data_IF_077591157120
#
_entry.id   IF_077591157120
#
_cell.length_a   1.000
_cell.length_b   1.000
_cell.length_c   1.000
_cell.angle_alpha   90.00
_cell.angle_beta   90.00
_cell.angle_gamma   90.00
#
_symmetry.space_group_name_H-M   'P 1'
#
loop_
_entity.id
_entity.type
_entity.pdbx_description
1 polymer ?
#
# COMPACT_ATOMS: atom_id res chain seq x y z
N UNK A 1 16.92 -1.21 -10.33
CA UNK A 1 16.10 -2.02 -9.80
C UNK A 1 14.97 -1.54 -9.63
N UNK A 2 13.68 -2.05 -10.10
CA UNK A 2 12.38 -2.21 -9.90
C UNK A 2 11.84 -1.92 -8.31
N UNK A 3 10.96 -0.80 -8.35
CA UNK A 3 10.78 -0.44 -6.69
C UNK A 3 9.16 -0.89 -6.28
N UNK A 4 9.35 -2.15 -5.62
CA UNK A 4 7.54 -2.74 -5.47
C UNK A 4 7.14 -1.80 -4.49
N UNK A 5 6.07 -1.52 -3.91
CA UNK A 5 5.24 -0.46 -3.09
C UNK A 5 3.89 -1.15 -2.68
N UNK A 6 3.58 -1.35 -1.26
CA UNK A 6 2.32 -1.88 -1.04
C UNK A 6 1.60 -0.73 -0.16
N UNK A 7 0.72 -0.37 -0.86
CA UNK A 7 -0.05 0.63 -0.32
C UNK A 7 -1.34 -0.19 0.11
N UNK A 8 -1.79 -0.17 1.66
CA UNK A 8 -2.40 -0.79 2.30
C UNK A 8 -3.66 0.42 3.04
N UNK A 9 -4.20 0.01 2.62
CA UNK A 9 -6.21 0.73 2.71
C UNK A 9 -6.10 -0.46 4.34
N UNK A 10 -6.75 0.53 5.29
CA UNK A 10 -7.53 -0.27 6.37
C UNK A 10 -8.65 0.40 6.67
N UNK A 11 -9.94 -0.11 6.83
CA UNK A 11 -11.13 1.01 7.00
C UNK A 11 -11.31 -0.38 8.43
N UNK A 12 -11.24 0.64 9.86
CA UNK A 12 -11.94 -0.31 11.22
C UNK A 12 -13.53 0.37 11.25
N UNK A 13 -14.27 -0.54 11.80
CA UNK A 13 -15.85 -0.54 12.02
C UNK A 13 -15.65 -1.05 13.31
N UNK A 14 -16.03 0.61 14.41
CA UNK A 14 -16.19 0.40 15.77
C UNK A 14 -17.85 0.79 16.00
N UNK A 15 -18.90 -0.41 15.77
CA UNK A 15 -20.32 0.19 16.41
C UNK A 15 -20.82 0.99 14.75
N UNK A 16 -21.37 2.61 15.48
CA UNK A 16 -21.69 3.72 14.38
C UNK A 16 -20.04 4.54 13.74
N UNK A 17 -18.90 4.27 14.70
CA UNK A 17 -17.53 4.83 14.14
C UNK A 17 -16.76 4.02 13.07
N UNK A 18 -16.69 5.00 11.82
CA UNK A 18 -15.92 4.24 10.59
C UNK A 18 -14.45 4.72 10.76
N UNK A 19 -13.29 4.23 10.27
CA UNK A 19 -12.13 5.18 10.51
C UNK A 19 -11.26 4.17 9.68
N UNK A 20 -10.47 4.96 8.49
CA UNK A 20 -9.35 4.88 7.30
C UNK A 20 -8.47 4.75 7.60
N UNK A 21 -7.50 3.88 7.78
CA UNK A 21 -5.62 4.37 7.96
C UNK A 21 -5.09 3.92 6.64
N UNK A 22 -4.45 4.88 6.37
CA UNK A 22 -3.60 4.29 4.72
C UNK A 22 -2.58 4.67 5.28
N UNK A 23 -1.26 2.84 4.60
CA UNK A 23 0.04 3.51 4.81
C UNK A 23 0.75 3.08 3.69
N UNK A 24 1.92 3.27 3.47
CA UNK A 24 2.91 2.47 2.47
C UNK A 24 3.47 1.53 3.04
N UNK A 25 3.89 0.95 2.42
CA UNK A 25 5.45 -0.19 2.87
C UNK A 25 6.30 -0.64 1.88
N UNK A 26 7.68 -1.03 1.50
CA UNK A 26 8.21 -1.13 1.11
C UNK A 26 8.46 -2.82 0.39
N UNK A 27 7.65 -3.50 1.37
CA UNK A 27 7.91 -5.22 1.91
C UNK A 27 6.76 -5.47 2.19
N UNK A 28 6.12 -6.75 1.58
CA UNK A 28 4.93 -7.01 1.64
C UNK A 28 4.49 -7.64 3.40
N UNK A 29 5.82 -8.31 3.64
CA UNK A 29 6.02 -8.93 5.27
C UNK A 29 5.42 -7.40 6.70
N UNK A 30 5.40 -6.02 6.09
CA UNK A 30 5.30 -5.35 6.90
C UNK A 30 4.50 -4.77 7.02
N UNK A 31 3.36 -4.86 5.59
CA UNK A 31 2.07 -5.17 5.84
C UNK A 31 1.10 -6.19 6.63
N UNK A 32 1.55 -7.50 6.23
CA UNK A 32 0.77 -8.64 6.89
C UNK A 32 1.47 -8.64 8.57
N UNK A 33 2.23 -7.72 9.18
CA UNK A 33 2.82 -7.82 10.66
C UNK A 33 1.26 -6.55 10.76
N UNK A 34 1.52 -5.59 10.46
CA UNK A 34 0.53 -4.52 10.89
C UNK A 34 -1.10 -4.83 10.86
N UNK A 35 -1.37 -5.87 9.68
CA UNK A 35 -2.77 -6.48 9.92
C UNK A 35 -2.73 -7.81 11.11
N UNK A 36 -1.64 -7.79 11.54
CA UNK A 36 -1.52 -9.17 12.88
C UNK A 36 -1.78 -8.22 13.85
N UNK A 37 -0.84 -7.10 14.03
CA UNK A 37 -1.03 -5.93 14.84
C UNK A 37 -2.13 -5.55 15.52
N UNK A 38 -3.10 -5.07 14.05
CA UNK A 38 -4.46 -4.02 14.54
C UNK A 38 -5.47 -5.43 14.79
N UNK A 39 -5.60 -6.66 14.12
CA UNK A 39 -6.22 -7.88 14.86
C UNK A 39 -6.08 -8.48 16.27
N UNK A 40 -5.11 -8.35 16.87
CA UNK A 40 -4.59 -8.60 18.17
C UNK A 40 -4.97 -7.46 18.64
N UNK A 41 -5.00 -6.00 18.41
CA UNK A 41 -5.12 -4.68 19.16
C UNK A 41 -6.62 -4.70 19.74
N UNK A 42 -7.50 -5.09 18.49
CA UNK A 42 -8.64 -4.96 18.73
C UNK A 42 -9.28 -6.51 18.65
N UNK A 43 -8.61 -7.44 19.39
CA UNK A 43 -9.00 -8.91 19.60
C UNK A 43 -10.39 -9.53 18.23
N UNK A 44 -10.11 -8.80 17.29
CA UNK A 44 -10.52 -9.53 16.16
C UNK A 44 -10.05 -10.70 15.48
N UNK A 45 -10.33 -11.57 15.37
CA UNK A 45 -10.49 -12.59 14.63
C UNK A 45 -9.76 -12.14 12.65
N UNK A 46 -8.72 -12.39 12.15
CA UNK A 46 -8.83 -11.99 10.97
C UNK A 46 -8.72 -12.92 10.39
N UNK A 47 -9.31 -12.81 9.12
CA UNK A 47 -9.21 -14.30 7.90
C UNK A 47 -8.18 -14.23 6.76
N UNK A 48 -8.00 -15.49 6.35
CA UNK A 48 -7.04 -15.86 5.27
C UNK A 48 -6.69 -14.78 4.34
N UNK A 49 -5.46 -14.19 4.00
CA UNK A 49 -4.71 -12.91 3.09
C UNK A 49 -5.88 -13.59 1.67
N UNK A 50 -6.75 -12.97 1.28
CA UNK A 50 -7.37 -13.59 0.06
C UNK A 50 -5.90 -12.98 -1.28
N UNK A 51 -5.15 -13.38 -2.05
CA UNK A 51 -4.87 -12.77 -3.11
C UNK A 51 -5.55 -12.88 -4.96
N UNK A 52 -5.83 -11.85 -4.85
CA UNK A 52 -6.19 -11.38 -6.54
C UNK A 52 -5.07 -10.55 -7.19
N UNK A 53 -4.85 -11.18 -7.80
CA UNK A 53 -3.53 -10.61 -9.13
C UNK A 53 -2.47 -9.65 -8.63
N UNK A 54 -2.70 -8.23 -7.80
CA UNK A 54 -1.85 -7.33 -7.62
C UNK A 54 -2.35 -7.22 -6.13
N UNK A 55 -3.64 -7.27 -5.72
CA UNK A 55 -4.45 -7.10 -4.17
C UNK A 55 -4.70 -8.34 -3.63
N UNK A 56 -3.67 -7.47 -2.26
CA UNK A 56 -4.47 -8.81 -1.55
C UNK A 56 -5.23 -7.78 -0.10
N UNK A 57 -6.53 -8.61 -0.08
CA UNK A 57 -7.45 -8.46 1.23
C UNK A 57 -7.10 -9.32 2.27
N UNK A 58 -7.89 -8.47 2.97
CA UNK A 58 -8.51 -9.39 4.77
C UNK A 58 -9.09 -8.91 5.65
N UNK A 59 -10.42 -9.49 6.33
CA UNK A 59 -11.24 -8.90 6.75
C UNK A 59 -10.83 -9.94 8.56
N UNK A 60 -10.72 -8.85 9.47
CA UNK A 60 -11.01 -8.81 10.66
C UNK A 60 -11.83 -8.98 11.65
N UNK A 61 -12.57 -10.10 12.17
CA UNK A 61 -13.67 -9.48 12.69
C UNK A 61 -13.82 -10.05 14.15
N UNK A 62 -14.79 -8.75 15.05
CA UNK A 62 -14.62 -9.04 16.24
C UNK A 62 -15.92 -8.97 17.02
N UNK A 63 -16.60 -8.91 17.97
CA UNK A 63 -17.72 -8.78 18.39
C UNK A 63 -18.43 -7.30 18.18
N UNK A 64 -17.51 -6.63 17.94
CA UNK A 64 -18.36 -5.08 17.39
C UNK A 64 -17.35 -4.75 16.74
N UNK A 65 -16.50 -5.42 16.47
CA UNK A 65 -15.17 -4.79 15.45
C UNK A 65 -14.72 -5.62 13.90
N UNK A 66 -15.33 -4.46 13.02
CA UNK A 66 -14.67 -5.33 11.37
C UNK A 66 -13.99 -4.39 10.90
N UNK A 67 -12.76 -4.77 10.56
CA UNK A 67 -11.62 -4.41 9.85
C UNK A 67 -10.97 -4.68 8.61
N UNK A 68 -10.97 -4.11 7.82
CA UNK A 68 -11.34 -4.33 6.25
C UNK A 68 -9.84 -4.03 5.81
N UNK A 69 -8.69 -4.78 5.33
CA UNK A 69 -7.57 -4.29 4.91
C UNK A 69 -7.46 -4.50 3.69
N UNK A 70 -7.14 -3.82 2.49
CA UNK A 70 -6.95 -3.81 0.97
C UNK A 70 -5.17 -3.43 0.96
N UNK A 71 -4.79 -4.40 0.47
CA UNK A 71 -2.94 -4.02 0.19
C UNK A 71 -2.84 -4.35 -1.56
N UNK A 72 -2.94 -2.91 -1.89
CA UNK A 72 -2.30 -2.95 -3.35
C UNK A 72 -1.02 -2.96 -3.93
N UNK A 73 -0.34 -3.86 -4.53
CA UNK A 73 0.69 -3.87 -4.86
C UNK A 73 0.96 -3.28 -5.96
N UNK A 74 1.89 -2.04 -5.74
CA UNK A 74 2.41 -1.02 -7.16
C UNK A 74 3.80 -1.35 -7.60
N UNK A 75 3.80 -1.47 -8.94
CA UNK A 75 5.33 -1.48 -9.46
C UNK A 75 5.83 -0.46 -10.07
N UNK A 76 6.89 0.37 -9.46
CA UNK A 76 6.87 1.32 -9.97
C UNK A 76 8.66 1.35 -10.65
N UNK A 77 8.20 1.11 -12.36
CA UNK A 77 8.97 1.17 -13.08
C UNK A 77 9.48 2.73 -13.07
N UNK A 78 10.79 2.54 -12.19
CA UNK A 78 11.51 4.11 -12.73
C UNK A 78 11.40 4.36 -14.10
N UNK A 79 11.02 5.49 -14.63
CA UNK A 79 11.55 5.91 -16.18
C UNK A 79 13.38 5.66 -16.11
N UNK A 80 13.31 5.07 -17.28
CA UNK A 80 15.06 4.85 -17.56
C UNK A 80 15.34 6.26 -17.58
N UNK A 81 16.24 6.69 -17.20
CA UNK A 81 16.98 7.91 -17.39
C UNK A 81 17.76 8.42 -18.48
N UNK A 82 17.01 7.91 -19.58
CA UNK A 82 17.17 8.50 -20.77
C UNK A 82 16.69 9.46 -21.40
N UNK A 83 16.21 10.58 -21.02
CA UNK A 83 15.62 11.95 -21.10
C UNK A 83 16.87 13.24 -20.39
N UNK A 84 18.00 13.29 -20.09
CA UNK A 84 18.86 14.69 -20.13
C UNK A 84 19.83 14.56 -21.01
N UNK A 85 19.56 14.65 -21.89
CA UNK A 85 20.82 15.13 -23.19
C UNK A 85 19.83 15.44 -24.30
N UNK A 86 18.57 16.20 -24.05
CA UNK A 86 18.08 17.15 -24.94
C UNK A 86 18.37 18.44 -24.73
N UNK A 87 19.06 19.03 -23.50
CA UNK A 87 18.80 20.66 -23.32
C UNK A 87 20.15 21.50 -23.28
N UNK A 88 21.03 20.93 -24.07
CA UNK A 88 22.28 21.51 -24.38
C UNK A 88 22.70 22.28 -25.74
N UNK A 89 22.01 22.59 -26.68
CA UNK A 89 21.93 22.56 -27.78
C UNK A 89 21.14 23.73 -28.54
N UNK A 90 20.38 24.91 -27.29
CA UNK A 90 20.21 26.35 -27.26
C UNK A 90 20.85 27.46 -27.03
N UNK A 91 21.89 27.32 -26.63
CA UNK A 91 22.74 28.54 -26.02
C UNK A 91 24.08 28.49 -27.16
N UNK A 92 24.09 28.26 -27.98
CA UNK A 92 25.21 28.99 -28.80
C UNK A 92 25.33 29.39 -29.96
N UNK A 93 24.37 30.67 -30.42
CA UNK A 93 24.31 31.13 -31.42
C UNK A 93 23.29 32.64 -31.52
N UNK A 94 24.12 33.34 -30.72
CA UNK A 94 23.64 34.90 -30.69
C UNK A 94 25.51 35.46 -30.19
N UNK A 95 26.05 35.15 -31.65
CA UNK A 95 27.34 37.03 -31.74
C UNK A 95 26.86 37.36 -33.21
#
# INVERSE_FOLDING_TARGET
>A
MKVVKYRMKATLTLGDKETTIERTYRHKVNAVKFIKEMGEKYKAKCRPLNNSENIYTTICEGNKTKISFEIKREKILKPKKEDQKKKEESNKKTS
#
